data_IF_185560802546
#
_entry.id   IF_185560802546
#
_cell.length_a   1.000
_cell.length_b   1.000
_cell.length_c   1.000
_cell.angle_alpha   90.00
_cell.angle_beta   90.00
_cell.angle_gamma   90.00
#
_symmetry.space_group_name_H-M   'P 1'
#
loop_
_entity.id
_entity.type
_entity.pdbx_description
1 polymer ?
#
# COMPACT_ATOMS: atom_id res chain seq x y z
N UNK A 1 20.11 -7.60 1.95
CA UNK A 1 19.84 -6.44 1.15
C UNK A 1 18.52 -6.11 0.68
N UNK A 2 17.73 -5.42 0.62
CA UNK A 2 16.76 -5.29 0.36
C UNK A 2 16.00 -4.29 -0.13
N UNK A 3 15.13 -4.39 0.25
CA UNK A 3 14.04 -3.43 -0.10
C UNK A 3 14.63 -1.31 -0.65
N UNK A 4 15.32 -1.19 0.00
CA UNK A 4 15.73 0.33 -0.49
C UNK A 4 16.42 0.82 -1.82
N UNK A 5 16.43 -0.53 -2.60
CA UNK A 5 16.73 -0.67 -3.72
C UNK A 5 15.55 -0.43 -4.83
N UNK A 6 14.51 -1.31 -4.13
CA UNK A 6 13.28 -1.78 -4.92
C UNK A 6 12.55 0.11 -4.74
N UNK A 7 12.82 0.56 -2.95
CA UNK A 7 11.97 1.74 -2.94
C UNK A 7 12.61 2.82 -3.80
N UNK A 8 13.78 2.73 -4.04
CA UNK A 8 14.59 3.69 -4.59
C UNK A 8 14.05 3.55 -6.33
N UNK A 9 14.00 2.52 -6.75
CA UNK A 9 13.23 2.35 -8.26
C UNK A 9 12.24 2.94 -8.49
N UNK A 10 11.28 2.64 -7.03
CA UNK A 10 10.09 2.68 -7.43
C UNK A 10 9.85 4.69 -7.21
N UNK A 11 10.46 5.18 -6.63
CA UNK A 11 10.45 6.66 -6.49
C UNK A 11 10.75 7.37 -7.74
N UNK A 12 12.21 6.64 -8.17
CA UNK A 12 12.55 7.66 -9.21
C UNK A 12 11.77 7.20 -10.13
N UNK A 13 11.17 6.19 -10.52
CA UNK A 13 10.40 6.21 -11.75
C UNK A 13 9.10 6.28 -11.45
N UNK A 14 8.46 6.74 -10.74
CA UNK A 14 6.88 7.25 -9.98
C UNK A 14 6.32 8.27 -10.95
N UNK A 15 7.06 9.19 -11.51
CA UNK A 15 6.88 10.56 -12.20
C UNK A 15 6.49 9.51 -14.15
N UNK A 16 7.09 8.39 -14.00
CA UNK A 16 6.37 8.04 -15.40
C UNK A 16 5.06 7.22 -15.67
N UNK A 17 5.06 6.41 -14.21
CA UNK A 17 3.85 5.87 -14.21
C UNK A 17 2.22 6.45 -14.25
N UNK A 18 2.75 8.13 -14.00
CA UNK A 18 1.47 8.96 -13.81
C UNK A 18 0.68 9.39 -12.97
N UNK A 19 0.19 10.24 -12.56
CA UNK A 19 -0.63 10.63 -11.17
C UNK A 19 -1.63 9.46 -10.95
N UNK A 20 -1.34 8.97 -9.46
CA UNK A 20 -2.67 8.49 -8.90
C UNK A 20 -3.78 8.78 -8.34
N UNK A 21 -4.95 8.51 -8.91
CA UNK A 21 -6.11 8.95 -8.42
C UNK A 21 -6.79 8.57 -7.74
N UNK A 22 -7.53 8.73 -6.57
CA UNK A 22 -8.59 7.48 -6.11
C UNK A 22 -9.18 6.33 -6.66
N UNK A 23 -8.81 5.60 -6.30
CA UNK A 23 -9.59 4.72 -7.08
C UNK A 23 -9.02 3.44 -8.26
N UNK A 24 -7.43 4.16 -8.64
CA UNK A 24 -6.83 3.78 -9.40
C UNK A 24 -6.20 2.30 -8.78
N UNK A 25 -5.33 1.62 -9.80
CA UNK A 25 -5.10 0.40 -9.16
C UNK A 25 -2.87 0.97 -9.38
N UNK A 26 -2.47 0.82 -8.76
CA UNK A 26 -0.84 1.10 -8.83
C UNK A 26 -0.39 -0.68 -8.75
N UNK A 27 0.12 -0.46 -9.88
CA UNK A 27 0.91 -2.16 -9.98
C UNK A 27 2.47 -1.65 -10.01
N UNK A 28 2.64 -2.96 -9.28
CA UNK A 28 4.42 -2.77 -9.47
C UNK A 28 4.78 -4.13 -9.61
N UNK A 29 5.89 -4.17 -10.41
CA UNK A 29 6.43 -5.54 -11.36
C UNK A 29 7.34 -6.09 -10.24
N UNK A 30 7.66 -7.39 -9.71
CA UNK A 30 8.60 -7.64 -9.07
C UNK A 30 9.33 -9.05 -9.13
N UNK A 31 10.22 -9.78 -8.86
CA UNK A 31 10.79 -10.67 -8.96
C UNK A 31 11.27 -11.11 -8.00
N UNK A 32 10.96 -12.77 -7.18
CA UNK A 32 11.64 -13.04 -6.38
C UNK A 32 12.58 -13.57 -6.60
N UNK A 33 13.66 -12.91 -5.26
CA UNK A 33 14.88 -12.86 -5.43
C UNK A 33 15.49 -14.19 -3.98
N UNK A 34 16.87 -14.83 -3.98
CA UNK A 34 17.62 -15.17 -3.52
C UNK A 34 17.28 -14.39 -1.62
N UNK A 35 17.27 -12.93 -1.80
CA UNK A 35 16.87 -12.35 -0.60
C UNK A 35 15.64 -12.45 0.02
N UNK A 36 14.92 -12.76 -0.83
CA UNK A 36 13.48 -12.64 -0.44
C UNK A 36 12.77 -13.86 -0.16
N UNK A 37 13.52 -15.08 -0.48
CA UNK A 37 12.95 -16.73 0.09
C UNK A 37 13.14 -16.86 1.87
N UNK A 38 12.57 -18.14 1.98
CA UNK A 38 12.56 -18.91 3.64
C UNK A 38 13.16 -19.99 2.75
N UNK A 39 13.52 -20.90 4.15
CA UNK A 39 13.77 -22.61 3.73
C UNK A 39 12.64 -23.23 2.93
N UNK A 40 12.23 -23.03 3.20
CA UNK A 40 10.82 -23.38 1.55
C UNK A 40 11.07 -23.18 0.42
N UNK A 41 12.59 -22.21 0.14
CA UNK A 41 12.15 -21.93 -1.21
C UNK A 41 11.52 -20.93 -2.11
N UNK A 42 10.63 -20.23 -1.21
CA UNK A 42 9.39 -19.26 -1.32
C UNK A 42 9.60 -17.92 -0.89
N UNK A 43 8.98 -17.14 -1.66
CA UNK A 43 8.41 -15.87 -1.12
C UNK A 43 8.26 -15.47 1.11
N UNK A 44 9.47 -15.21 1.25
CA UNK A 44 9.14 -15.03 2.69
C UNK A 44 7.62 -14.45 3.23
N UNK A 45 6.87 -14.43 4.24
CA UNK A 45 6.05 -13.99 4.42
C UNK A 45 6.34 -12.44 5.06
N UNK A 46 7.34 -12.05 5.21
CA UNK A 46 7.58 -10.53 6.07
C UNK A 46 7.29 -9.90 4.77
N UNK A 47 8.00 -10.04 3.63
CA UNK A 47 8.31 -10.06 2.17
C UNK A 47 7.02 -9.30 1.49
N UNK A 48 5.91 -9.97 1.76
CA UNK A 48 4.98 -9.37 1.18
C UNK A 48 4.61 -8.22 1.93
N UNK A 49 4.72 -8.54 3.39
CA UNK A 49 4.13 -7.09 3.86
C UNK A 49 5.19 -5.89 3.58
N UNK A 50 6.57 -6.02 3.59
CA UNK A 50 7.22 -4.94 3.10
C UNK A 50 7.01 -4.60 1.41
N UNK A 51 6.93 -5.22 0.62
CA UNK A 51 6.48 -5.31 -0.86
C UNK A 51 5.12 -4.17 -0.74
N UNK A 52 4.19 -4.80 0.00
CA UNK A 52 3.01 -4.11 0.13
C UNK A 52 2.86 -2.36 0.36
N UNK A 53 4.30 -2.51 1.33
CA UNK A 53 4.60 -1.00 1.87
C UNK A 53 5.45 -0.50 0.71
N UNK A 54 6.13 -1.03 -0.26
CA UNK A 54 6.60 -0.35 -1.28
C UNK A 54 5.26 0.07 -2.34
N UNK A 55 4.04 -0.64 -2.62
CA UNK A 55 3.38 -0.28 -2.87
C UNK A 55 2.39 0.67 -2.73
N UNK A 56 2.10 0.56 -1.74
CA UNK A 56 1.64 2.01 -0.44
C UNK A 56 2.25 3.18 -1.12
N UNK A 57 3.46 3.33 -0.54
CA UNK A 57 4.69 4.74 -1.27
C UNK A 57 4.21 5.08 -2.36
N UNK A 58 4.34 4.06 -3.26
CA UNK A 58 4.26 4.06 -5.04
C UNK A 58 2.64 5.05 -5.12
N UNK A 59 1.32 4.59 -4.72
CA UNK A 59 0.62 5.57 -3.72
C UNK A 59 0.95 7.08 -3.59
N UNK A 60 1.33 6.90 -2.22
CA UNK A 60 1.39 8.30 -1.56
C UNK A 60 2.62 9.56 -2.37
N UNK A 61 3.24 8.79 -3.40
CA UNK A 61 4.21 9.15 -4.42
C UNK A 61 3.56 10.20 -5.53
N UNK A 62 2.88 9.34 -5.76
CA UNK A 62 1.77 9.88 -7.20
C UNK A 62 0.67 10.34 -7.09
N UNK A 63 0.00 10.17 -5.98
CA UNK A 63 -1.02 11.01 -5.55
C UNK A 63 -0.99 12.84 -5.08
N UNK A 64 0.84 12.66 -4.54
CA UNK A 64 1.46 13.88 -4.26
C UNK A 64 1.40 13.75 -2.52
N UNK A 65 0.41 12.62 -2.10
CA UNK A 65 0.71 12.91 -0.81
C UNK A 65 2.26 13.14 0.51
N UNK A 66 3.24 12.73 -0.51
CA UNK A 66 4.45 13.11 0.25
C UNK A 66 5.09 14.64 0.36
N UNK A 67 4.29 15.66 -0.87
CA UNK A 67 4.47 16.45 -0.18
C UNK A 67 3.79 17.34 0.47
N UNK A 68 2.62 17.15 0.45
CA UNK A 68 1.25 17.63 1.45
C UNK A 68 2.31 17.11 2.72
N UNK A 69 2.46 15.95 3.05
CA UNK A 69 3.01 15.36 4.04
C UNK A 69 4.38 16.26 4.95
N UNK A 70 5.27 16.79 4.29
CA UNK A 70 5.80 17.76 4.28
C UNK A 70 5.62 19.06 4.85
N UNK A 71 4.85 19.40 3.85
CA UNK A 71 4.19 20.96 4.49
C UNK A 71 3.36 20.95 5.68
N UNK A 72 2.62 19.92 5.81
CA UNK A 72 1.96 20.18 7.04
C UNK A 72 2.39 19.35 8.15
N UNK A 73 3.63 18.81 7.97
CA UNK A 73 4.31 17.88 9.14
C UNK A 73 3.20 16.51 9.47
N UNK A 74 2.92 16.30 8.47
CA UNK A 74 1.89 14.82 8.48
C UNK A 74 2.78 13.48 8.25
N UNK A 75 2.79 12.64 9.22
CA UNK A 75 3.49 11.43 9.28
C UNK A 75 2.30 10.30 8.76
N UNK A 76 2.03 9.44 7.53
CA UNK A 76 1.50 8.18 7.29
C UNK A 76 2.03 6.93 8.63
N UNK A 77 1.10 6.63 9.27
CA UNK A 77 1.04 5.68 9.81
C UNK A 77 0.00 4.45 9.63
N UNK A 78 0.75 3.12 9.88
CA UNK A 78 0.12 1.96 9.93
C UNK A 78 -0.59 2.10 11.27
N UNK A 79 -1.93 1.11 10.75
CA UNK A 79 -2.82 0.71 11.99
C UNK A 79 -2.49 -0.84 12.28
N UNK A 80 -2.68 -1.55 11.00
CA UNK A 80 -3.22 -2.92 11.32
C UNK A 80 -2.68 -3.17 9.81
N UNK A 81 -2.70 -4.61 10.00
CA UNK A 81 -2.27 -5.91 9.04
C UNK A 81 -2.78 -7.21 8.68
N UNK A 82 -3.81 -8.00 7.81
CA UNK A 82 -4.06 -8.67 7.66
C UNK A 82 -3.21 -9.08 6.45
N UNK A 83 -2.73 -10.57 6.34
CA UNK A 83 -2.16 -11.03 5.15
C UNK A 83 -2.92 -13.03 5.21
N UNK A 84 -3.32 -12.85 3.84
CA UNK A 84 -4.01 -14.49 3.24
C UNK A 84 -3.13 -15.15 2.22
N UNK A 85 -2.82 -15.88 1.93
CA UNK A 85 -1.80 -16.26 1.35
C UNK A 85 -2.37 -17.92 0.97
N UNK A 86 -2.13 -17.56 -0.66
CA UNK A 86 -3.32 -18.76 -1.30
C UNK A 86 -2.48 -19.04 -1.74
N UNK A 87 -1.39 -18.74 -2.71
CA UNK A 87 -0.36 -19.68 -3.45
C UNK A 87 1.58 -19.11 -3.01
N UNK A 88 2.30 -19.82 -3.22
CA UNK A 88 3.31 -20.03 -2.68
C UNK A 88 4.15 -18.97 -4.11
N UNK A 89 5.07 -17.97 -4.20
CA UNK A 89 5.73 -17.37 -4.90
C UNK A 89 7.03 -17.66 -5.38
N UNK A 90 7.49 -18.87 -6.05
CA UNK A 90 8.60 -19.26 -6.07
C UNK A 90 9.73 -18.27 -6.11
N UNK A 91 10.93 -18.56 -5.71
CA UNK A 91 12.55 -18.32 -6.28
C UNK A 91 12.64 -17.88 -8.16
N UNK A 92 13.12 -16.46 -8.33
CA UNK A 92 12.83 -16.19 -9.45
C UNK A 92 11.80 -16.15 -10.67
N UNK A 93 10.36 -16.12 -9.95
CA UNK A 93 9.32 -15.87 -10.37
C UNK A 93 9.12 -14.50 -10.17
N UNK A 94 8.69 -13.90 -11.45
CA UNK A 94 8.05 -12.93 -11.58
C UNK A 94 6.31 -12.36 -11.15
N UNK A 95 5.74 -11.45 -10.36
CA UNK A 95 4.58 -10.75 -10.21
C UNK A 95 4.48 -9.72 -9.66
N UNK A 96 3.22 -9.30 -9.80
CA UNK A 96 3.21 -8.15 -9.56
C UNK A 96 2.33 -7.91 -8.35
N UNK A 97 2.59 -6.72 -7.32
CA UNK A 97 1.67 -6.01 -6.89
C UNK A 97 0.72 -4.95 -6.81
N UNK A 98 -0.63 -5.23 -6.68
CA UNK A 98 -1.06 -4.53 -7.00
C UNK A 98 -1.76 -3.70 -6.05
N UNK A 99 -1.83 -2.90 -5.76
CA UNK A 99 -2.14 -1.43 -4.99
C UNK A 99 -3.38 -0.62 -5.23
N UNK A 100 -4.39 -0.71 -4.20
CA UNK A 100 -5.73 -0.30 -4.02
C UNK A 100 -5.94 0.31 -3.10
N UNK A 101 -6.25 2.13 -2.68
CA UNK A 101 -7.36 2.35 -1.70
C UNK A 101 -8.62 1.87 -1.86
N UNK A 102 -9.13 1.43 -0.59
CA UNK A 102 -10.39 0.38 -1.42
C UNK A 102 -11.77 1.38 -0.33
N UNK A 103 -11.62 2.09 0.80
CA UNK A 103 -12.23 2.70 1.56
C UNK A 103 -11.57 3.59 2.52
N UNK A 104 -12.54 4.24 3.14
CA UNK A 104 -11.69 5.15 4.54
C UNK A 104 -13.39 5.47 5.40
N UNK A 105 -13.12 5.48 6.49
CA UNK A 105 -13.84 5.75 7.97
C UNK A 105 -13.57 7.09 8.95
N UNK A 106 -13.80 8.38 9.02
CA UNK A 106 -12.97 9.42 9.80
C UNK A 106 -11.11 9.30 9.50
N UNK A 107 -10.55 9.05 10.25
CA UNK A 107 -9.39 8.98 10.30
C UNK A 107 -8.27 7.85 9.08
N UNK A 108 -9.20 6.62 9.43
CA UNK A 108 -8.78 5.22 8.82
C UNK A 108 -8.77 5.45 7.43
N UNK A 109 -7.83 5.02 6.67
CA UNK A 109 -8.03 4.41 5.25
C UNK A 109 -7.67 2.89 5.28
N UNK A 110 -8.42 2.10 4.07
CA UNK A 110 -8.29 0.62 4.15
C UNK A 110 -7.10 0.32 2.78
N UNK A 111 -6.38 0.14 2.64
CA UNK A 111 -5.05 0.05 1.88
C UNK A 111 -5.57 -1.57 1.51
N UNK A 112 -5.53 -2.10 0.11
CA UNK A 112 -5.42 -3.96 -0.47
C UNK A 112 -4.46 -3.40 -1.57
N UNK A 113 -3.51 -4.89 -0.86
CA UNK A 113 -2.55 -5.06 -1.90
C UNK A 113 -2.76 -6.40 -2.26
N UNK A 114 -3.03 -6.75 -3.84
CA UNK A 114 -3.15 -7.80 -4.17
C UNK A 114 -1.25 -8.54 -4.54
N UNK A 115 -1.01 -10.10 -5.15
CA UNK A 115 0.04 -10.27 -5.25
C UNK A 115 -0.63 -11.37 -6.46
N UNK A 116 0.01 -10.80 -7.49
CA UNK A 116 -0.36 -11.44 -8.88
C UNK A 116 0.32 -12.44 -9.54
N UNK A 117 0.59 -13.75 -9.80
CA UNK A 117 1.39 -14.43 -10.84
C UNK A 117 1.20 -13.58 -11.99
N UNK A 118 1.78 -14.29 -12.83
CA UNK A 118 2.39 -13.89 -14.50
C UNK A 118 0.83 -14.53 -15.27
N UNK A 119 0.39 -15.46 -14.71
CA UNK A 119 -0.55 -16.15 -15.14
C UNK A 119 -2.33 -16.13 -15.16
N UNK A 120 -2.36 -14.61 -14.10
CA UNK A 120 -2.95 -13.89 -13.53
C UNK A 120 -3.87 -14.13 -11.93
N UNK A 121 -3.20 -15.29 -11.82
CA UNK A 121 -4.20 -15.35 -10.42
C UNK A 121 -3.49 -15.02 -9.23
N UNK A 122 -4.63 -14.81 -8.39
CA UNK A 122 -3.84 -14.21 -6.92
C UNK A 122 -2.61 -15.14 -5.81
N UNK A 123 -1.37 -14.93 -6.08
CA UNK A 123 -0.94 -15.51 -4.53
C UNK A 123 -1.36 -15.11 -3.14
N UNK A 124 -1.29 -13.62 -2.89
CA UNK A 124 -2.21 -13.61 -1.61
C UNK A 124 -2.54 -12.37 -1.69
N UNK A 125 -3.18 -11.77 -0.60
CA UNK A 125 -3.67 -10.59 -0.28
C UNK A 125 -2.89 -10.03 0.59
N UNK A 126 -3.15 -8.64 1.04
CA UNK A 126 -2.95 -8.06 1.97
C UNK A 126 -3.54 -7.03 2.42
N UNK A 127 -4.47 -6.82 3.27
CA UNK A 127 -5.44 -5.78 3.79
C UNK A 127 -4.00 -4.62 4.78
N UNK A 128 -4.67 -3.35 4.86
CA UNK A 128 -4.22 -2.89 5.82
C UNK A 128 -5.11 -1.58 6.15
N UNK A 129 -4.71 -0.70 7.45
CA UNK A 129 -5.23 -0.29 8.33
C UNK A 129 -4.62 1.30 8.45
N UNK A 130 -4.21 2.37 7.87
CA UNK A 130 -3.63 3.51 8.11
C UNK A 130 -4.07 4.62 8.29
N UNK A 131 -3.17 5.51 8.95
CA UNK A 131 -4.03 6.88 9.38
C UNK A 131 -2.73 7.92 8.45
N UNK A 132 -3.19 9.27 8.98
CA UNK A 132 -2.08 10.35 8.99
C UNK A 132 -2.03 11.39 10.55
N UNK A 133 -0.96 11.17 10.70
CA UNK A 133 -0.55 11.82 12.05
C UNK A 133 -0.19 13.69 11.39
N UNK A 134 -0.94 14.63 12.33
CA UNK A 134 -0.32 15.80 12.57
C UNK A 134 0.45 15.92 13.87
N UNK A 135 1.69 16.00 13.67
CA UNK A 135 2.40 16.83 14.49
C UNK A 135 2.33 17.99 15.23
N UNK A 136 1.94 18.93 14.48
CA UNK A 136 1.50 20.34 14.80
C UNK A 136 -0.17 20.21 15.74
N UNK A 137 -0.94 19.42 15.23
CA UNK A 137 -2.04 19.39 15.88
C UNK A 137 -2.03 18.63 17.45
N UNK A 138 -1.19 17.80 17.36
CA UNK A 138 -1.15 16.30 17.78
C UNK A 138 -2.34 15.49 17.95
N UNK A 139 -2.41 14.94 16.63
CA UNK A 139 -3.72 13.94 16.27
C UNK A 139 -4.04 13.60 15.15
N UNK A 140 -4.63 12.74 14.43
CA UNK A 140 -4.99 11.57 12.88
C UNK A 140 -5.39 12.92 12.36
N UNK A 141 -5.56 12.92 11.21
CA UNK A 141 -5.69 13.84 9.99
C UNK A 141 -7.68 12.85 9.85
N UNK A 142 -8.65 14.05 9.91
CA UNK A 142 -9.81 13.19 9.11
C UNK A 142 -9.27 12.66 7.32
N UNK A 143 -9.71 11.27 6.79
CA UNK A 143 -8.64 11.59 5.83
C UNK A 143 -9.20 12.29 4.59
N UNK A 144 -11.06 12.41 4.37
CA UNK A 144 -11.54 13.83 3.91
C UNK A 144 -10.76 14.91 3.62
N UNK A 145 -10.06 14.97 5.14
CA UNK A 145 -9.37 16.59 4.61
C UNK A 145 -8.19 16.41 4.02
N UNK A 146 -7.56 14.84 4.16
CA UNK A 146 -6.20 14.62 3.23
C UNK A 146 -6.73 14.23 1.65
N UNK A 147 -8.58 14.30 1.09
CA UNK A 147 -8.51 13.59 -0.27
C UNK A 147 -8.44 15.34 -0.19
N UNK A 148 -9.34 15.53 -0.05
CA UNK A 148 -9.32 17.73 -0.38
C UNK A 148 -8.52 18.30 -0.76
N UNK A 149 -7.09 18.11 0.73
CA UNK A 149 -6.02 18.49 -0.12
C UNK A 149 -5.08 17.95 -1.50
N UNK A 150 -5.66 16.83 -1.46
CA UNK A 150 -5.01 16.29 -2.67
C UNK A 150 -5.80 16.83 -4.43
N UNK A 151 -6.60 17.74 -4.28
CA UNK A 151 -7.71 18.07 -4.88
C UNK A 151 -8.51 17.59 -5.40
N UNK A 152 -8.92 15.94 -4.77
CA UNK A 152 -9.91 15.14 -5.06
C UNK A 152 -11.04 15.46 -4.58
N UNK A 153 -12.86 15.30 -5.42
CA UNK A 153 -13.52 15.63 -4.27
C UNK A 153 -14.55 13.95 -4.52
N UNK A 154 -13.94 13.13 -4.06
CA UNK A 154 -14.62 11.99 -4.16
C UNK A 154 -15.05 11.26 -2.46
N UNK A 155 -16.13 10.98 -2.72
CA UNK A 155 -16.69 10.12 -1.80
C UNK A 155 -16.36 8.16 -1.10
N UNK A 156 -15.69 7.90 -0.12
CA UNK A 156 -15.64 6.44 -0.36
C UNK A 156 -16.77 5.78 -0.24
N UNK A 157 -16.85 4.44 -1.02
CA UNK A 157 -18.03 3.42 -0.39
C UNK A 157 -18.46 3.23 0.88
N UNK A 158 -19.23 2.90 1.51
CA UNK A 158 -18.97 2.15 2.74
C UNK A 158 -18.43 1.19 3.20
N UNK A 159 -17.33 1.02 4.12
CA UNK A 159 -16.74 -0.38 4.32
C UNK A 159 -17.51 -1.15 4.99
N UNK A 160 -17.35 -2.61 4.55
CA UNK A 160 -18.25 -3.56 4.43
C UNK A 160 -17.83 -4.00 6.01
N UNK A 161 -18.83 -5.17 6.57
CA UNK A 161 -18.81 -5.66 7.92
C UNK A 161 -17.62 -5.81 8.28
N UNK A 162 -16.69 -6.83 7.75
CA UNK A 162 -14.93 -7.18 7.90
C UNK A 162 -14.15 -6.02 8.15
N UNK A 163 -14.49 -5.19 7.05
CA UNK A 163 -13.30 -4.03 6.59
C UNK A 163 -13.62 -3.15 8.28
N UNK A 164 -15.03 -3.07 8.93
CA UNK A 164 -14.76 -1.95 9.95
C UNK A 164 -15.05 -2.95 11.58
N UNK A 165 -14.65 -4.70 11.36
CA UNK A 165 -14.41 -5.65 12.53
C UNK A 165 -12.54 -4.88 12.21
N UNK A 166 -12.03 -4.94 10.97
CA UNK A 166 -10.44 -4.47 10.96
C UNK A 166 -10.39 -3.58 11.11
N UNK A 167 -11.27 -2.48 10.79
CA UNK A 167 -10.48 -0.91 11.49
C UNK A 167 -10.76 -0.99 12.65
N UNK A 168 -11.77 -1.56 13.80
CA UNK A 168 -11.93 -1.66 15.11
C UNK A 168 -10.54 -2.32 15.68
N UNK A 169 -10.14 -3.32 15.54
CA UNK A 169 -8.56 -3.91 16.28
C UNK A 169 -7.30 -3.58 15.56
#
# INVERSE_FOLDING_TARGET
MYVWLRLARTMLTARSRGRYRMGDESRLSFRCLPSDIDSNLHLNNARYMMLADIGRIDIFARAGLIGLARRHRWAPMMGGLQSVYVREIRLWKRFDVVSTVETWEGTQVIGRHRFVLQDGRTAALVLTTAGVYDSGRGGFVPIDEIVSALGANIRPRPPSEEERIFMAS
#
